data_IF_445330102401
#
_entry.id   IF_445330102401
#
_cell.length_a   1.000
_cell.length_b   1.000
_cell.length_c   1.000
_cell.angle_alpha   90.00
_cell.angle_beta   90.00
_cell.angle_gamma   90.00
#
_symmetry.space_group_name_H-M   'P 1'
#
loop_
_entity.id
_entity.type
_entity.pdbx_description
1 polymer ?
#
# COMPACT_ATOMS: atom_id res chain seq x y z
N UNK A 1 -45.45 11.44 -50.23
CA UNK A 1 -45.92 10.16 -48.73
C UNK A 1 -44.32 10.21 -48.98
N UNK A 2 -43.51 10.62 -47.80
CA UNK A 2 -42.61 10.67 -47.53
C UNK A 2 -41.98 9.69 -46.22
N UNK A 3 -41.07 8.90 -46.29
CA UNK A 3 -39.98 8.40 -45.60
C UNK A 3 -40.61 8.61 -43.48
N UNK A 4 -40.11 7.17 -42.99
CA UNK A 4 -40.36 6.91 -41.73
C UNK A 4 -38.68 5.88 -41.24
N UNK A 5 -37.55 6.11 -40.73
CA UNK A 5 -37.10 4.99 -40.38
C UNK A 5 -37.31 3.60 -40.08
N UNK A 6 -36.49 3.15 -39.63
CA UNK A 6 -36.68 1.61 -39.03
C UNK A 6 -35.51 1.48 -37.93
N UNK A 7 -35.88 2.09 -37.15
CA UNK A 7 -35.36 2.40 -36.02
C UNK A 7 -36.46 1.17 -35.21
N UNK A 8 -36.91 -0.20 -34.84
CA UNK A 8 -37.53 -0.63 -33.40
C UNK A 8 -37.42 -2.14 -34.12
N UNK A 9 -36.05 -2.77 -33.54
CA UNK A 9 -36.77 -4.08 -33.05
C UNK A 9 -35.50 -4.71 -32.38
N UNK A 10 -35.55 -5.24 -31.30
CA UNK A 10 -34.61 -6.13 -29.95
C UNK A 10 -33.41 -5.19 -29.28
N UNK A 11 -34.39 -4.98 -28.01
CA UNK A 11 -34.76 -5.95 -26.78
C UNK A 11 -33.71 -6.88 -25.59
N UNK A 12 -33.59 -6.05 -24.65
CA UNK A 12 -33.52 -6.26 -23.64
C UNK A 12 -32.88 -7.70 -23.07
N UNK A 13 -31.51 -7.68 -22.85
CA UNK A 13 -30.40 -8.43 -21.96
C UNK A 13 -29.70 -7.61 -20.73
N UNK A 14 -30.15 -7.87 -19.38
CA UNK A 14 -30.02 -7.47 -18.62
C UNK A 14 -28.59 -6.82 -18.27
N UNK A 15 -28.12 -5.70 -18.16
CA UNK A 15 -26.63 -5.23 -17.89
C UNK A 15 -27.19 -5.50 -16.21
N UNK A 16 -26.23 -6.55 -15.32
CA UNK A 16 -26.00 -6.68 -14.52
C UNK A 16 -25.36 -6.09 -14.00
N UNK A 17 -25.96 -4.96 -13.04
CA UNK A 17 -25.19 -3.60 -12.08
C UNK A 17 -24.14 -3.75 -11.51
N UNK A 18 -22.76 -4.12 -11.71
CA UNK A 18 -21.68 -4.17 -10.69
C UNK A 18 -21.75 -3.11 -9.95
N UNK A 19 -21.18 -3.08 -8.53
CA UNK A 19 -21.28 -2.14 -7.84
C UNK A 19 -19.92 -1.05 -7.71
N UNK A 20 -20.48 0.16 -8.33
CA UNK A 20 -19.07 0.91 -8.15
C UNK A 20 -18.22 1.26 -10.27
N UNK A 21 -18.58 1.98 -10.33
CA UNK A 21 -17.85 2.04 -12.04
C UNK A 21 -16.31 2.56 -11.92
N UNK A 22 -15.99 1.84 -10.97
CA UNK A 22 -14.28 2.10 -11.10
C UNK A 22 -13.42 0.64 -10.87
N UNK A 23 -14.25 -0.37 -11.44
CA UNK A 23 -13.31 -1.46 -11.62
C UNK A 23 -12.72 -1.98 -13.06
N UNK A 24 -11.44 -2.48 -13.32
CA UNK A 24 -11.12 -2.45 -13.98
C UNK A 24 -12.25 -3.00 -15.19
N UNK A 25 -11.17 -3.57 -16.85
CA UNK A 25 -12.19 -4.02 -17.84
C UNK A 25 -12.04 -5.81 -17.20
N UNK A 26 -12.51 -6.70 -17.84
CA UNK A 26 -12.20 -7.85 -17.86
C UNK A 26 -10.80 -8.22 -17.74
N UNK A 27 -10.17 -7.69 -18.66
CA UNK A 27 -8.09 -7.52 -19.04
C UNK A 27 -7.76 -7.80 -17.55
N UNK A 28 -8.38 -6.75 -16.83
CA UNK A 28 -7.56 -6.21 -15.58
C UNK A 28 -6.78 -4.51 -15.79
N UNK A 29 -7.56 -4.09 -16.50
CA UNK A 29 -7.47 -2.79 -17.14
C UNK A 29 -8.48 -1.58 -16.63
N UNK A 30 -7.31 -0.50 -15.64
CA UNK A 30 -7.63 0.81 -15.31
C UNK A 30 -7.76 1.79 -16.59
N UNK A 31 -8.53 1.94 -17.27
CA UNK A 31 -8.09 2.57 -18.87
C UNK A 31 -7.43 2.52 -19.61
N UNK A 32 -5.86 3.20 -19.91
CA UNK A 32 -4.88 2.32 -20.39
C UNK A 32 -3.41 1.57 -19.41
N UNK A 33 -4.00 0.99 -18.27
CA UNK A 33 -3.15 1.10 -17.12
C UNK A 33 -3.69 -0.41 -16.16
N UNK A 34 -2.75 -1.50 -15.71
CA UNK A 34 -3.22 -2.75 -15.28
C UNK A 34 -2.45 -4.10 -16.48
N UNK A 35 -3.73 -4.64 -16.67
CA UNK A 35 -3.72 -5.75 -17.51
C UNK A 35 -2.96 -7.06 -17.09
N UNK A 36 -2.40 -8.11 -17.67
CA UNK A 36 -1.89 -9.69 -17.15
C UNK A 36 -0.42 -9.48 -17.63
N UNK A 37 0.80 -9.01 -17.58
CA UNK A 37 2.25 -9.02 -18.10
C UNK A 37 2.67 -9.92 -17.25
N UNK A 38 2.07 -11.33 -17.14
CA UNK A 38 3.02 -12.46 -16.58
C UNK A 38 3.60 -13.90 -17.51
N UNK A 39 4.65 -14.37 -16.96
CA UNK A 39 4.80 -15.45 -17.63
C UNK A 39 3.89 -16.76 -17.89
N UNK A 40 3.60 -17.45 -19.04
CA UNK A 40 2.61 -17.80 -19.12
C UNK A 40 2.12 -18.87 -18.38
N UNK A 41 3.37 -19.75 -17.53
CA UNK A 41 3.28 -20.64 -16.28
C UNK A 41 2.64 -19.64 -15.01
N UNK A 42 2.02 -18.59 -15.01
CA UNK A 42 1.80 -18.42 -13.69
C UNK A 42 -0.13 -17.93 -14.74
N UNK A 43 -0.15 -17.94 -15.58
CA UNK A 43 -1.68 -17.57 -15.98
C UNK A 43 -2.46 -18.44 -15.53
N UNK A 44 -2.58 -19.62 -15.48
CA UNK A 44 -3.43 -20.50 -15.21
C UNK A 44 -3.81 -20.15 -13.26
N UNK A 45 -2.31 -19.87 -12.71
CA UNK A 45 -2.93 -19.50 -11.45
C UNK A 45 -3.27 -18.10 -10.95
N UNK A 46 -3.19 -17.30 -11.94
CA UNK A 46 -3.88 -15.91 -11.59
C UNK A 46 -5.22 -16.49 -12.18
N UNK A 47 -5.71 -17.20 -13.24
CA UNK A 47 -7.28 -17.66 -13.54
C UNK A 47 -7.50 -17.63 -12.59
N UNK A 48 -7.37 -18.86 -11.75
CA UNK A 48 -7.68 -19.51 -10.15
C UNK A 48 -7.73 -18.08 -9.31
N UNK A 49 -7.36 -17.93 -9.22
CA UNK A 49 -7.24 -16.29 -8.11
C UNK A 49 -8.46 -15.55 -8.48
N UNK A 50 -8.70 -15.00 -9.87
CA UNK A 50 -9.85 -14.50 -10.18
C UNK A 50 -10.96 -14.69 -10.24
N UNK A 51 -10.77 -15.95 -10.94
CA UNK A 51 -11.94 -16.74 -10.45
C UNK A 51 -12.54 -16.86 -9.09
N UNK A 52 -11.67 -17.26 -7.95
CA UNK A 52 -11.90 -17.64 -6.86
C UNK A 52 -12.29 -16.37 -6.09
N UNK A 53 -11.42 -15.67 -6.17
CA UNK A 53 -11.99 -14.12 -6.04
C UNK A 53 -13.01 -13.16 -5.85
N UNK A 54 -13.86 -13.54 -7.39
CA UNK A 54 -14.60 -13.40 -7.85
C UNK A 54 -16.37 -13.99 -6.95
N UNK A 55 -15.63 -14.65 -7.07
CA UNK A 55 -16.84 -16.11 -6.37
C UNK A 55 -16.99 -15.35 -4.65
N UNK A 56 -15.57 -15.36 -3.91
CA UNK A 56 -16.10 -14.76 -2.92
C UNK A 56 -16.41 -13.33 -2.42
N UNK A 57 -16.01 -12.77 -3.28
CA UNK A 57 -16.41 -11.27 -2.79
C UNK A 57 -17.95 -11.15 -2.88
N UNK A 58 -18.72 -11.76 -3.47
CA UNK A 58 -20.37 -11.94 -3.77
C UNK A 58 -20.63 -13.09 -2.57
N UNK A 59 -19.81 -13.98 -2.03
CA UNK A 59 -20.04 -14.98 -0.92
C UNK A 59 -20.21 -14.36 0.72
N UNK A 60 -21.24 -14.43 1.15
CA UNK A 60 -21.95 -13.57 2.12
C UNK A 60 -20.80 -14.59 3.49
N UNK A 61 -20.39 -15.87 3.61
CA UNK A 61 -19.95 -16.85 4.29
C UNK A 61 -18.61 -15.96 4.54
N UNK A 62 -17.79 -15.51 3.34
CA UNK A 62 -16.73 -15.41 3.43
C UNK A 62 -17.06 -13.61 3.75
N UNK A 63 -17.23 -13.06 3.45
CA UNK A 63 -17.56 -11.63 3.84
C UNK A 63 -17.88 -11.04 5.23
N UNK A 64 -18.89 -12.16 5.53
CA UNK A 64 -18.66 -12.31 7.27
C UNK A 64 -17.74 -12.98 8.01
N UNK A 65 -17.17 -14.02 7.66
CA UNK A 65 -15.70 -14.16 8.09
C UNK A 65 -14.25 -13.14 8.21
N UNK A 66 -14.43 -12.55 6.58
CA UNK A 66 -13.49 -11.23 6.79
C UNK A 66 -13.97 -10.27 7.97
N UNK A 67 -15.14 -9.45 7.92
CA UNK A 67 -15.29 -8.94 8.68
C UNK A 67 -15.30 -9.19 10.17
N UNK A 68 -15.31 -10.67 10.62
CA UNK A 68 -15.68 -11.33 12.05
C UNK A 68 -13.75 -10.93 12.22
N UNK A 69 -12.68 -11.17 11.44
CA UNK A 69 -11.67 -10.88 11.75
C UNK A 69 -10.79 -10.27 11.77
N UNK A 70 -12.09 -9.12 10.68
CA UNK A 70 -11.10 -7.91 11.05
C UNK A 70 -11.87 -7.06 12.39
N UNK A 71 -12.54 -7.24 12.57
CA UNK A 71 -13.49 -6.98 13.88
C UNK A 71 -12.57 -7.02 14.81
N UNK A 72 -12.61 -8.68 15.05
CA UNK A 72 -12.10 -9.03 16.41
C UNK A 72 -11.18 -9.56 16.53
N UNK A 73 -10.21 -9.81 15.45
CA UNK A 73 -8.90 -10.16 15.50
C UNK A 73 -7.59 -8.91 15.22
N UNK A 74 -7.75 -8.02 13.83
CA UNK A 74 -7.45 -6.94 13.49
C UNK A 74 -7.58 -5.71 14.55
N UNK A 75 -8.86 -5.61 15.27
CA UNK A 75 -9.36 -4.58 15.47
C UNK A 75 -10.11 -3.53 15.23
N UNK A 76 -10.57 -3.17 13.89
CA UNK A 76 -11.55 -2.48 13.17
C UNK A 76 -13.18 -2.32 14.04
N UNK A 77 -13.78 -0.81 13.79
CA UNK A 77 -13.15 -0.04 13.30
C UNK A 77 -11.81 0.83 13.59
N UNK A 78 -10.33 0.69 12.97
CA UNK A 78 -9.78 1.84 13.46
C UNK A 78 -10.10 3.74 13.30
N UNK A 79 -9.86 3.81 14.51
CA UNK A 79 -10.27 5.49 15.31
C UNK A 79 -9.76 6.64 14.46
N UNK A 80 -10.35 7.53 14.25
CA UNK A 80 -9.97 9.00 13.27
C UNK A 80 -9.44 9.92 14.69
N UNK A 81 -7.85 10.57 14.74
CA UNK A 81 -8.03 10.92 15.79
C UNK A 81 -7.47 12.61 15.28
N UNK A 82 -8.20 13.74 15.33
CA UNK A 82 -7.75 14.84 15.37
C UNK A 82 -6.08 15.34 15.96
N UNK A 83 -5.35 15.76 15.09
CA UNK A 83 -4.21 16.18 15.50
C UNK A 83 -4.00 17.74 15.88
N UNK A 84 -4.60 18.22 17.00
CA UNK A 84 -4.68 19.64 17.09
C UNK A 84 -3.34 20.37 17.10
N UNK A 85 -2.29 20.04 17.89
CA UNK A 85 -0.80 20.68 18.19
C UNK A 85 0.05 20.56 16.28
N UNK A 86 -0.10 19.43 15.81
CA UNK A 86 0.17 19.49 14.62
C UNK A 86 -0.42 20.05 13.58
N UNK A 87 -1.74 19.89 13.44
CA UNK A 87 -2.33 21.45 13.26
C UNK A 87 -2.11 22.76 12.55
N UNK A 88 -1.72 22.80 14.38
CA UNK A 88 -0.79 24.44 14.58
C UNK A 88 0.28 24.34 13.59
N UNK A 89 0.42 23.71 13.33
CA UNK A 89 2.49 23.41 12.37
C UNK A 89 1.98 23.39 10.78
N UNK A 90 0.47 23.17 10.42
CA UNK A 90 -0.01 23.17 9.00
C UNK A 90 -0.54 24.25 8.72
N UNK A 91 -0.27 25.46 9.24
CA UNK A 91 -1.25 26.77 9.03
C UNK A 91 -2.81 26.98 9.74
N UNK A 92 -2.69 26.22 10.34
CA UNK A 92 -4.23 26.07 11.51
C UNK A 92 -5.16 25.27 11.11
N UNK A 93 -4.30 24.77 10.17
CA UNK A 93 -5.98 23.25 8.99
C UNK A 93 -6.04 22.27 10.26
N UNK A 94 -7.35 21.99 10.14
CA UNK A 94 -7.51 20.68 10.98
C UNK A 94 -7.08 19.50 10.23
N UNK A 95 -6.86 18.65 10.92
CA UNK A 95 -5.54 17.57 10.31
C UNK A 95 -6.18 16.33 11.52
N UNK A 96 -6.99 15.53 11.00
CA UNK A 96 -7.45 14.34 10.84
C UNK A 96 -6.35 13.16 10.74
N UNK A 97 -6.19 12.47 11.62
CA UNK A 97 -5.20 10.77 11.21
C UNK A 97 -6.41 9.99 11.31
N UNK A 98 -6.75 9.30 10.38
CA UNK A 98 -7.10 7.75 10.54
C UNK A 98 -5.84 7.06 10.81
N UNK A 99 -6.19 6.12 11.83
CA UNK A 99 -5.07 5.74 12.60
C UNK A 99 -5.15 3.71 12.17
N UNK A 100 -4.63 3.61 11.38
CA UNK A 100 -3.81 2.25 10.54
C UNK A 100 -2.47 1.64 11.73
N UNK A 101 -2.01 2.38 12.32
CA UNK A 101 -0.99 2.48 12.99
C UNK A 101 -1.70 1.21 14.29
N UNK A 102 -2.92 1.63 14.87
CA UNK A 102 -3.47 0.40 15.75
C UNK A 102 -3.73 -0.35 15.39
N UNK A 103 -4.20 -1.04 14.26
CA UNK A 103 -4.50 -2.21 13.52
C UNK A 103 -3.76 -3.18 14.29
N UNK A 104 -4.09 -4.28 14.86
CA UNK A 104 -3.46 -5.50 15.04
C UNK A 104 -1.87 -5.77 13.98
N UNK A 105 -0.88 -6.21 14.51
CA UNK A 105 0.49 -6.03 14.02
C UNK A 105 1.00 -4.64 13.53
N UNK A 106 0.38 -3.26 13.41
CA UNK A 106 0.70 -2.32 13.68
C UNK A 106 0.85 -1.34 12.18
N UNK A 107 -0.03 -2.03 11.18
CA UNK A 107 -0.09 -1.16 9.75
C UNK A 107 -1.53 -1.58 9.16
N UNK A 108 -1.67 -1.40 8.32
CA UNK A 108 -2.83 -1.29 7.00
C UNK A 108 -2.95 -2.24 6.33
N UNK A 109 -1.89 -2.90 6.66
CA UNK A 109 -1.52 -4.11 5.90
C UNK A 109 -2.21 -5.49 6.64
N UNK A 110 -2.63 -5.89 7.54
CA UNK A 110 -4.01 -6.37 8.24
C UNK A 110 -4.78 -7.04 7.28
N UNK A 111 -5.06 -5.86 6.50
CA UNK A 111 -7.08 -5.83 5.83
C UNK A 111 -6.52 -6.58 4.75
N UNK A 112 -5.24 -6.51 4.20
CA UNK A 112 -5.10 -7.00 2.91
C UNK A 112 -4.94 -8.67 3.18
N UNK A 113 -3.83 -8.74 4.00
CA UNK A 113 -3.38 -10.44 4.25
C UNK A 113 -4.37 -11.50 5.08
N UNK A 114 -5.39 -10.77 5.40
CA UNK A 114 -6.59 -11.29 6.48
C UNK A 114 -7.54 -12.13 5.23
N UNK A 115 -7.85 -11.05 4.13
CA UNK A 115 -8.68 -11.48 3.24
C UNK A 115 -8.03 -12.35 1.82
N UNK A 116 -6.65 -12.15 1.94
CA UNK A 116 -5.91 -13.23 0.82
C UNK A 116 -5.58 -14.53 1.75
N UNK A 117 -5.19 -14.58 2.62
CA UNK A 117 -5.19 -15.63 3.58
C UNK A 117 -6.73 -16.54 3.89
N UNK A 118 -7.52 -16.16 3.58
CA UNK A 118 -8.77 -16.55 3.36
C UNK A 118 -9.42 -17.27 2.36
N UNK A 119 -8.63 -16.45 1.28
CA UNK A 119 -9.00 -17.09 -0.06
C UNK A 119 -7.82 -18.53 -0.76
N UNK A 120 -6.98 -18.04 0.06
CA UNK A 120 -5.67 -19.12 0.35
C UNK A 120 -6.55 -20.51 0.26
N UNK A 121 -7.01 -20.55 1.79
CA UNK A 121 -8.33 -21.76 2.33
C UNK A 121 -9.51 -22.39 1.42
N UNK A 122 -9.85 -21.08 0.64
CA UNK A 122 -10.96 -21.45 -0.28
C UNK A 122 -10.25 -21.91 -1.22
N UNK A 123 -8.96 -21.52 -2.16
CA UNK A 123 -8.44 -22.16 -3.32
C UNK A 123 -7.79 -23.80 -2.43
N UNK A 124 -7.97 -24.23 -1.43
CA UNK A 124 -7.53 -25.35 -0.58
C UNK A 124 -5.93 -24.97 -1.23
N UNK A 125 -5.21 -24.24 -1.01
CA UNK A 125 -3.60 -24.33 -1.07
C UNK A 125 -3.54 -24.33 0.91
N UNK A 126 -2.00 -25.03 0.79
CA UNK A 126 -1.94 -24.74 2.04
C UNK A 126 -0.20 -24.22 2.55
N UNK A 127 0.05 -23.52 1.42
CA UNK A 127 1.43 -22.60 1.55
C UNK A 127 1.12 -21.47 0.75
N UNK A 128 1.81 -20.44 1.42
CA UNK A 128 1.46 -19.36 1.41
C UNK A 128 3.24 -18.78 1.18
N UNK A 129 3.70 -17.81 0.00
CA UNK A 129 4.55 -17.38 -0.38
C UNK A 129 4.22 -15.50 -0.48
N UNK A 130 4.97 -14.62 0.26
CA UNK A 130 5.69 -12.90 0.10
C UNK A 130 6.77 -12.53 0.22
N UNK A 131 6.89 -11.55 -0.51
CA UNK A 131 7.65 -10.43 -0.23
C UNK A 131 7.91 -9.50 1.15
N UNK A 132 8.92 -9.29 0.98
CA UNK A 132 8.69 -7.87 2.18
C UNK A 132 10.26 -6.79 1.94
N UNK A 133 9.91 -5.83 1.94
CA UNK A 133 11.01 -4.48 2.22
C UNK A 133 11.37 -4.52 4.14
N UNK A 134 10.34 -3.41 4.24
CA UNK A 134 10.45 -3.04 5.43
C UNK A 134 9.76 -4.07 6.94
N UNK A 135 9.48 -5.36 6.10
CA UNK A 135 9.11 -6.14 6.94
C UNK A 135 7.36 -6.37 7.63
N UNK A 136 6.83 -5.02 7.51
CA UNK A 136 5.56 -5.41 7.93
C UNK A 136 4.50 -6.18 7.18
N UNK A 137 5.04 -6.19 5.76
CA UNK A 137 4.01 -7.09 5.12
C UNK A 137 4.35 -8.58 5.37
N UNK A 138 5.96 -9.01 5.31
CA UNK A 138 6.25 -10.35 5.93
C UNK A 138 5.66 -10.74 7.23
N UNK A 139 5.46 -9.57 8.32
CA UNK A 139 5.24 -10.36 9.83
C UNK A 139 3.40 -9.67 9.68
N UNK A 140 2.66 -9.51 8.96
CA UNK A 140 1.34 -9.41 8.75
C UNK A 140 0.78 -11.15 8.10
N UNK A 141 2.02 -11.24 6.74
CA UNK A 141 1.47 -12.31 6.12
C UNK A 141 1.78 -13.36 6.99
N UNK A 142 2.90 -13.67 7.93
CA UNK A 142 3.23 -14.53 8.72
C UNK A 142 2.21 -14.76 10.15
N UNK A 143 1.64 -13.81 10.65
CA UNK A 143 0.01 -13.59 10.96
C UNK A 143 -0.88 -14.29 11.00
N UNK A 144 -0.81 -13.66 9.10
CA UNK A 144 -2.46 -14.68 9.04
C UNK A 144 -2.17 -15.97 8.48
N UNK A 145 -1.19 -16.43 8.27
CA UNK A 145 -0.58 -18.12 8.25
C UNK A 145 -0.60 -18.47 9.38
N UNK A 146 -0.23 -17.99 10.69
CA UNK A 146 -0.24 -18.45 11.74
C UNK A 146 -1.53 -18.59 12.41
N UNK A 147 -2.07 -17.87 12.63
CA UNK A 147 -4.09 -17.65 12.39
C UNK A 147 -4.43 -18.93 11.91
N UNK A 148 -4.13 -18.97 11.02
CA UNK A 148 -5.31 -20.16 9.81
C UNK A 148 -4.41 -21.22 9.39
N UNK A 149 -3.33 -21.48 9.91
CA UNK A 149 -2.67 -22.81 10.11
C UNK A 149 -2.06 -23.46 8.63
N UNK A 150 -1.27 -22.20 8.21
CA UNK A 150 -0.36 -21.85 6.95
C UNK A 150 0.88 -22.53 6.76
N UNK A 151 1.17 -22.76 5.94
CA UNK A 151 2.60 -22.99 5.66
C UNK A 151 3.13 -21.76 5.21
N UNK A 152 4.12 -21.02 5.87
CA UNK A 152 4.92 -19.57 5.25
C UNK A 152 5.79 -19.00 4.87
N UNK A 153 6.42 -18.88 3.95
CA UNK A 153 7.98 -18.58 3.64
C UNK A 153 7.89 -17.19 2.69
N UNK A 154 8.58 -15.74 3.92
CA UNK A 154 8.59 -15.07 3.38
C UNK A 154 10.37 -14.92 2.91
N UNK A 155 10.41 -14.25 2.08
CA UNK A 155 11.29 -13.39 0.83
C UNK A 155 12.01 -12.14 1.32
N UNK A 156 12.91 -11.66 1.38
CA UNK A 156 13.21 -10.50 2.27
C UNK A 156 14.20 -10.19 1.55
N UNK A 157 14.90 -8.62 1.01
CA UNK A 157 16.43 -8.65 0.60
C UNK A 157 17.30 -8.70 1.79
N UNK A 158 18.97 -8.98 1.82
CA UNK A 158 19.80 -9.40 2.24
C UNK A 158 20.06 -7.89 3.18
N UNK A 159 20.39 -6.84 2.52
CA UNK A 159 20.33 -5.60 3.31
C UNK A 159 19.34 -5.05 4.41
N UNK A 160 17.63 -5.87 4.04
CA UNK A 160 16.32 -5.56 4.61
C UNK A 160 16.74 -6.01 5.48
N UNK A 161 16.96 -7.37 5.85
CA UNK A 161 17.00 -8.41 6.64
C UNK A 161 17.72 -7.83 8.21
N UNK A 162 18.98 -7.26 7.63
CA UNK A 162 19.71 -6.80 8.32
C UNK A 162 19.01 -5.20 9.54
N UNK A 163 18.87 -4.40 8.29
CA UNK A 163 18.43 -3.59 9.20
C UNK A 163 16.56 -3.39 9.51
N UNK A 164 16.43 -4.29 9.69
CA UNK A 164 14.94 -4.56 10.12
C UNK A 164 14.56 -5.95 10.92
N UNK A 165 15.88 -6.69 11.75
CA UNK A 165 16.63 -7.53 12.40
C UNK A 165 15.00 -7.85 13.44
N UNK A 166 14.35 -6.75 13.52
CA UNK A 166 13.65 -7.34 15.02
C UNK A 166 12.31 -7.46 13.94
N UNK A 167 11.97 -7.33 12.95
CA UNK A 167 10.46 -7.95 12.03
C UNK A 167 11.26 -8.92 11.51
N UNK A 168 12.16 -9.72 11.49
CA UNK A 168 12.92 -11.01 11.14
C UNK A 168 12.40 -11.74 11.95
N UNK A 169 13.14 -11.63 13.13
CA UNK A 169 12.71 -12.18 15.06
C UNK A 169 10.91 -12.36 14.69
N UNK A 170 10.22 -11.51 14.58
CA UNK A 170 9.04 -11.32 14.80
C UNK A 170 8.25 -12.53 13.58
N UNK A 171 8.77 -12.52 12.36
CA UNK A 171 7.98 -13.49 11.16
C UNK A 171 8.47 -14.90 11.81
N UNK A 172 9.99 -15.03 12.21
CA UNK A 172 10.09 -16.75 12.73
C UNK A 172 9.56 -17.02 13.89
N UNK A 173 9.42 -16.23 15.05
CA UNK A 173 8.48 -16.56 16.29
C UNK A 173 7.34 -16.99 15.84
N UNK A 174 6.50 -16.38 14.85
CA UNK A 174 5.07 -16.35 14.08
C UNK A 174 5.31 -17.90 13.21
N UNK A 175 6.43 -18.72 13.20
CA UNK A 175 6.78 -19.95 12.66
C UNK A 175 6.72 -19.76 11.33
N UNK A 176 7.29 -18.53 10.51
CA UNK A 176 7.61 -18.66 8.81
C UNK A 176 8.81 -18.61 8.97
N UNK A 177 8.97 -19.37 7.72
CA UNK A 177 10.58 -19.39 7.29
C UNK A 177 10.64 -17.94 6.42
N UNK A 178 12.20 -17.19 6.62
CA UNK A 178 12.25 -16.47 6.55
C UNK A 178 13.64 -16.30 5.52
N UNK A 179 13.42 -16.26 4.08
CA UNK A 179 14.93 -16.41 3.32
C UNK A 179 15.23 -15.00 2.47
N UNK A 180 16.72 -14.60 2.71
CA UNK A 180 17.51 -13.58 2.96
C UNK A 180 17.80 -13.68 1.07
N UNK A 181 17.04 -12.90 0.18
CA UNK A 181 17.82 -12.33 -1.31
C UNK A 181 19.16 -12.06 -0.98
N UNK A 182 19.78 -12.25 -2.19
CA UNK A 182 21.61 -12.11 -2.14
C UNK A 182 21.98 -11.12 -3.46
N UNK A 183 21.03 -11.63 -4.11
CA UNK A 183 20.90 -11.19 -5.52
C UNK A 183 20.66 -9.83 -5.92
N UNK A 184 21.00 -8.88 -6.98
CA UNK A 184 20.65 -7.90 -7.06
C UNK A 184 21.45 -6.76 -6.56
N UNK A 185 19.97 -5.84 -5.84
CA UNK A 185 20.46 -4.69 -5.27
C UNK A 185 20.13 -5.07 -3.88
N UNK A 186 19.63 -6.84 -3.34
CA UNK A 186 19.02 -6.93 -2.48
C UNK A 186 18.29 -6.51 -1.25
N UNK A 187 17.06 -5.69 -2.33
CA UNK A 187 16.11 -5.10 -1.58
C UNK A 187 14.95 -5.56 -2.40
N UNK A 188 14.01 -5.01 -2.01
CA UNK A 188 12.47 -5.00 -2.16
C UNK A 188 11.98 -5.49 -3.53
N UNK A 189 12.59 -5.44 -4.58
CA UNK A 189 12.59 -5.81 -5.97
C UNK A 189 12.74 -6.89 -6.02
N UNK A 190 13.96 -7.68 -5.40
CA UNK A 190 14.86 -9.14 -5.90
C UNK A 190 14.01 -9.94 -4.77
N UNK A 191 13.47 -9.12 -3.97
CA UNK A 191 12.70 -10.30 -3.21
C UNK A 191 10.74 -11.02 -3.78
N UNK A 192 10.76 -10.11 -4.70
CA UNK A 192 9.51 -10.11 -5.26
C UNK A 192 10.00 -11.11 -6.53
N UNK A 193 11.18 -11.02 -7.05
CA UNK A 193 11.42 -11.76 -8.26
C UNK A 193 11.82 -13.09 -7.76
N UNK A 194 12.29 -13.46 -6.45
CA UNK A 194 12.31 -14.46 -5.98
C UNK A 194 10.89 -15.32 -5.48
N UNK A 195 9.97 -14.50 -4.87
CA UNK A 195 9.04 -15.13 -4.62
C UNK A 195 8.03 -15.48 -5.69
N UNK A 196 8.48 -15.03 -6.81
CA UNK A 196 7.61 -15.00 -8.17
C UNK A 196 8.27 -16.56 -8.62
N UNK A 197 9.46 -16.52 -8.71
CA UNK A 197 10.19 -17.56 -9.64
C UNK A 197 10.19 -18.43 -8.67
N UNK A 198 9.18 -18.58 -7.43
CA UNK A 198 9.23 -19.77 -6.29
C UNK A 198 7.50 -20.10 -6.29
N UNK A 199 6.87 -19.18 -6.83
CA UNK A 199 5.33 -19.58 -7.60
C UNK A 199 5.26 -20.61 -8.55
N UNK A 200 6.29 -20.17 -9.67
CA UNK A 200 6.29 -21.01 -10.99
C UNK A 200 6.68 -22.40 -11.10
N UNK A 201 7.15 -22.25 -9.62
CA UNK A 201 7.87 -23.85 -9.35
C UNK A 201 7.10 -24.58 -8.51
N UNK A 202 5.92 -23.72 -7.54
CA UNK A 202 5.50 -24.83 -6.61
C UNK A 202 3.67 -24.29 -6.52
N UNK A 203 3.17 -23.99 -8.06
CA UNK A 203 1.97 -23.19 -8.24
C UNK A 203 0.90 -23.80 -7.93
N UNK A 204 0.99 -25.42 -7.52
CA UNK A 204 -0.15 -26.00 -7.35
C UNK A 204 -0.53 -26.01 -6.15
N UNK A 205 0.43 -26.24 -5.06
CA UNK A 205 0.22 -25.93 -3.63
C UNK A 205 0.09 -24.70 -2.71
N UNK A 206 1.10 -23.61 -3.82
CA UNK A 206 1.05 -22.68 -2.75
C UNK A 206 0.62 -21.28 -3.61
N UNK A 207 0.52 -20.43 -3.07
CA UNK A 207 -0.27 -19.19 -3.43
C UNK A 207 0.91 -17.91 -3.07
N UNK A 208 1.08 -17.18 -4.04
CA UNK A 208 1.51 -15.74 -3.75
C UNK A 208 1.09 -14.73 -3.06
N UNK A 209 1.34 -14.25 -1.77
CA UNK A 209 0.94 -13.37 -1.16
C UNK A 209 1.07 -11.61 -1.70
N UNK A 210 0.66 -11.21 -2.57
CA UNK A 210 1.10 -10.25 -2.60
C UNK A 210 0.73 -8.99 -1.53
N UNK A 211 1.98 -7.80 -1.50
CA UNK A 211 1.67 -7.00 -0.42
C UNK A 211 0.90 -5.41 -0.78
N UNK A 212 0.70 -5.67 -2.44
CA UNK A 212 0.22 -4.08 -2.75
C UNK A 212 -0.88 -3.96 -3.55
N UNK A 213 -1.10 -2.56 -3.95
CA UNK A 213 -1.93 -2.67 -4.68
C UNK A 213 -1.84 -2.57 -6.39
N UNK A 214 -0.67 -3.58 -6.30
CA UNK A 214 -0.17 -3.85 -7.66
C UNK A 214 -0.08 -5.27 -8.18
N UNK A 215 1.16 -5.24 -9.60
CA UNK A 215 0.97 -6.54 -9.98
C UNK A 215 0.07 -7.10 -11.10
N UNK A 216 0.17 -7.74 -11.50
CA UNK A 216 -0.91 -8.18 -12.80
C UNK A 216 -2.29 -8.71 -12.04
N UNK A 217 -3.10 -8.51 -12.84
CA UNK A 217 -4.37 -9.01 -12.30
C UNK A 217 -4.81 -10.31 -11.92
N UNK A 218 -5.68 -9.90 -11.01
CA UNK A 218 -6.72 -9.65 -10.07
C UNK A 218 -6.00 -8.67 -8.86
N UNK A 219 -4.60 -8.81 -8.63
CA UNK A 219 -4.15 -8.51 -7.23
C UNK A 219 -4.39 -6.89 -7.34
N UNK A 220 -4.36 -5.80 -7.99
CA UNK A 220 -4.87 -4.20 -7.74
C UNK A 220 -5.93 -4.54 -7.41
N UNK A 221 -7.39 -5.17 -8.02
CA UNK A 221 -8.40 -4.78 -7.82
C UNK A 221 -9.03 -5.38 -6.39
N UNK A 222 -7.82 -6.68 -5.83
CA UNK A 222 -8.53 -7.52 -4.91
C UNK A 222 -8.11 -6.78 -4.06
N UNK A 223 -6.82 -6.51 -3.92
CA UNK A 223 -5.82 -5.60 -3.02
C UNK A 223 -6.70 -4.48 -2.67
N UNK A 224 -7.11 -3.52 -2.98
CA UNK A 224 -7.67 -2.38 -3.33
C UNK A 224 -8.93 -2.53 -2.36
N UNK A 225 -9.86 -3.50 -2.32
CA UNK A 225 -11.29 -4.15 -2.06
C UNK A 225 -10.96 -4.49 -0.98
N UNK A 226 -9.83 -5.25 -0.36
CA UNK A 226 -9.39 -5.49 1.06
C UNK A 226 -8.69 -3.94 1.77
N UNK A 227 -8.56 -3.07 1.10
CA UNK A 227 -8.41 -1.99 2.17
C UNK A 227 -9.46 -1.38 1.79
N UNK A 228 -10.40 -1.23 0.91
CA UNK A 228 -11.68 0.09 1.05
C UNK A 228 -12.26 0.31 2.56
N UNK A 229 -12.40 -0.67 3.31
CA UNK A 229 -12.63 -0.49 4.71
C UNK A 229 -11.89 0.56 5.18
N UNK A 230 -10.78 0.82 5.07
CA UNK A 230 -10.15 2.31 5.54
C UNK A 230 -10.97 3.45 5.31
N UNK A 231 -11.03 3.79 3.43
CA UNK A 231 -12.25 5.38 3.59
C UNK A 231 -13.25 5.09 3.99
N UNK A 232 -14.00 3.49 3.87
CA UNK A 232 -15.28 3.62 4.08
C UNK A 232 -15.83 4.22 5.92
N UNK A 233 -14.57 3.75 7.08
CA UNK A 233 -14.91 3.66 8.04
C UNK A 233 -14.38 5.56 8.08
N UNK A 234 -13.49 5.84 7.32
CA UNK A 234 -13.05 7.42 7.67
C UNK A 234 -13.49 8.20 6.84
N UNK A 235 -14.70 7.77 5.68
CA UNK A 235 -15.63 8.87 5.58
C UNK A 235 -16.70 8.84 6.80
N UNK A 236 -17.24 7.41 6.95
CA UNK A 236 -18.23 7.76 8.27
C UNK A 236 -17.65 8.89 9.42
N UNK A 237 -16.40 8.51 9.78
CA UNK A 237 -15.80 9.06 11.01
C UNK A 237 -15.95 10.95 10.84
N UNK A 238 -15.29 11.37 9.49
CA UNK A 238 -15.43 12.28 9.32
C UNK A 238 -16.68 13.36 8.73
N UNK A 239 -17.47 12.43 8.74
CA UNK A 239 -18.55 13.05 8.65
C UNK A 239 -19.38 12.99 10.02
N UNK A 240 -19.17 12.89 10.78
CA UNK A 240 -19.68 12.39 12.35
C UNK A 240 -19.26 13.48 13.33
N UNK A 241 -17.56 13.50 12.35
CA UNK A 241 -16.79 14.63 13.97
C UNK A 241 -17.12 16.20 12.93
N UNK A 242 -17.06 16.23 12.08
CA UNK A 242 -16.97 17.79 11.28
C UNK A 242 -18.31 18.24 10.52
N UNK A 243 -19.20 16.85 10.76
CA UNK A 243 -20.59 17.51 9.33
C UNK A 243 -20.26 17.63 8.12
N UNK A 244 -19.33 17.62 7.86
CA UNK A 244 -18.95 17.75 5.87
C UNK A 244 -17.71 16.81 5.55
N UNK A 245 -17.80 16.74 4.48
CA UNK A 245 -16.77 15.89 3.74
C UNK A 245 -15.33 17.11 3.92
N UNK A 246 -13.94 16.11 4.07
CA UNK A 246 -12.80 16.52 3.93
C UNK A 246 -12.06 17.31 2.49
N UNK A 247 -11.68 18.51 3.10
CA UNK A 247 -11.18 19.02 1.89
C UNK A 247 -9.93 18.34 0.82
N UNK A 248 -9.04 17.35 1.43
CA UNK A 248 -8.42 16.54 1.30
C UNK A 248 -8.22 15.46 1.80
N UNK A 249 -7.63 14.07 1.01
CA UNK A 249 -7.60 12.55 1.43
C UNK A 249 -5.62 12.65 1.18
N UNK A 250 -5.21 12.95 2.37
CA UNK A 250 -3.65 12.50 2.07
C UNK A 250 -3.00 10.94 2.60
N UNK A 251 -2.12 10.27 1.83
CA UNK A 251 -1.66 8.65 1.99
C UNK A 251 -0.26 8.72 1.54
N UNK A 252 0.40 7.96 1.89
CA UNK A 252 1.86 7.81 1.42
C UNK A 252 1.50 6.72 -0.22
N UNK A 253 2.62 6.88 -0.88
CA UNK A 253 2.61 6.17 -1.65
C UNK A 253 3.50 5.57 -2.28
N UNK A 254 3.78 3.63 -1.64
CA UNK A 254 5.39 2.63 -2.98
C UNK A 254 3.86 2.14 -3.97
N UNK A 255 3.51 0.95 -3.60
CA UNK A 255 2.92 -0.06 -4.32
C UNK A 255 1.43 0.85 -4.41
N UNK A 256 1.16 1.78 -3.45
CA UNK A 256 -0.37 2.18 -3.36
C UNK A 256 -1.66 1.78 -2.51
N UNK A 257 -1.68 0.53 -1.97
CA UNK A 257 -2.53 -0.02 -1.30
C UNK A 257 -2.96 0.59 -0.19
N UNK A 258 -2.87 1.25 0.60
CA UNK A 258 -3.09 2.08 1.52
C UNK A 258 -3.64 3.56 1.03
N UNK A 259 -3.51 4.31 0.14
CA UNK A 259 -4.03 5.14 -0.45
C UNK A 259 -5.02 4.80 -0.72
N UNK A 260 -4.86 3.84 -1.89
CA UNK A 260 -5.94 3.50 -2.69
C UNK A 260 -7.15 3.25 -2.20
N UNK A 261 -6.76 2.48 -0.37
CA UNK A 261 -8.10 1.94 0.25
C UNK A 261 -8.71 3.21 0.83
N UNK A 262 -8.16 4.58 1.19
CA UNK A 262 -8.80 5.41 1.66
C UNK A 262 -9.15 6.18 0.87
N UNK A 263 -8.71 6.11 -0.15
CA UNK A 263 -9.11 7.53 -1.46
C UNK A 263 -10.13 6.65 -2.33
N UNK A 264 -10.85 5.35 -2.12
CA UNK A 264 -11.96 4.79 -2.40
C UNK A 264 -13.06 5.12 -1.31
N UNK A 265 -13.04 6.19 -0.26
CA UNK A 265 -14.47 6.31 0.14
C UNK A 265 -14.15 7.68 -0.45
N UNK A 266 -13.92 8.06 -1.43
CA UNK A 266 -14.24 9.39 -1.41
C UNK A 266 -13.83 9.93 -3.28
N UNK A 267 -13.67 8.83 -3.77
CA UNK A 267 -13.14 8.90 -5.43
C UNK A 267 -14.51 9.22 -5.96
N UNK A 268 -15.63 9.02 -5.66
CA UNK A 268 -16.38 9.65 -6.57
C UNK A 268 -16.83 11.35 -5.74
N UNK A 269 -16.99 12.07 -5.05
CA UNK A 269 -16.50 13.09 -4.44
C UNK A 269 -15.44 14.25 -5.01
N UNK A 270 -16.39 14.64 -6.41
CA UNK A 270 -15.25 15.51 -6.63
C UNK A 270 -14.39 17.03 -5.97
N UNK A 271 -15.12 17.50 -4.83
CA UNK A 271 -14.54 18.25 -3.69
C UNK A 271 -13.51 17.83 -3.38
N UNK A 272 -13.38 16.89 -2.94
CA UNK A 272 -12.35 16.17 -2.26
C UNK A 272 -11.20 15.95 -2.92
N UNK A 273 -10.24 16.56 -2.41
CA UNK A 273 -8.68 16.17 -3.40
C UNK A 273 -8.21 15.28 -2.27
N UNK A 274 -7.49 13.94 -3.87
CA UNK A 274 -7.04 13.34 -3.42
C UNK A 274 -5.58 12.94 -3.63
N UNK A 275 -4.72 13.15 -2.55
CA UNK A 275 -3.55 13.49 -2.94
C UNK A 275 -2.35 12.26 -2.45
N UNK A 276 -1.26 11.56 -3.08
CA UNK A 276 -0.86 10.71 -3.01
C UNK A 276 0.82 10.89 -2.93
N UNK A 277 1.27 10.82 -1.57
CA UNK A 277 3.24 11.31 -1.84
C UNK A 277 3.98 10.31 -1.32
N UNK A 278 4.36 10.47 -2.75
CA UNK A 278 5.46 9.90 -3.15
C UNK A 278 7.40 10.14 -2.86
N UNK A 279 7.95 9.12 -2.31
CA UNK A 279 9.33 9.33 -1.47
C UNK A 279 10.25 9.92 -2.92
N UNK A 280 10.28 11.16 -2.35
CA UNK A 280 11.26 12.36 -3.12
C UNK A 280 12.97 11.78 -2.81
N UNK A 281 12.55 10.82 -1.40
CA UNK A 281 14.73 10.67 -1.21
C UNK A 281 15.45 11.67 -1.25
N UNK A 282 16.07 12.14 -1.73
CA UNK A 282 17.15 13.09 -1.76
C UNK A 282 17.09 14.47 -2.46
N UNK A 283 15.66 14.35 -2.87
CA UNK A 283 15.57 15.42 -3.90
C UNK A 283 15.19 14.95 -5.19
N UNK A 284 14.36 15.45 -6.13
CA UNK A 284 13.78 14.66 -7.47
C UNK A 284 15.24 14.64 -8.55
N UNK A 285 15.95 15.84 -8.48
CA UNK A 285 17.29 16.03 -9.09
C UNK A 285 18.75 15.27 -9.17
N UNK A 286 18.45 15.08 -7.57
CA UNK A 286 19.32 13.66 -7.55
C UNK A 286 19.83 11.97 -8.31
N UNK A 287 18.14 11.79 -8.86
CA UNK A 287 17.89 10.52 -9.04
C UNK A 287 17.59 9.75 -8.53
N UNK A 288 18.04 9.71 -6.47
CA UNK A 288 17.73 9.09 -5.82
C UNK A 288 16.61 9.09 -5.21
N UNK A 289 15.39 8.67 -5.38
CA UNK A 289 14.00 8.83 -5.26
C UNK A 289 12.93 7.22 -5.40
N UNK A 290 11.97 7.22 -5.06
CA UNK A 290 10.68 6.44 -4.93
C UNK A 290 9.79 7.18 -5.92
N UNK A 291 9.72 8.24 -6.22
CA UNK A 291 8.43 8.83 -7.33
C UNK A 291 8.14 8.60 -8.46
N UNK A 292 7.57 7.52 -9.06
CA UNK A 292 7.74 7.28 -10.32
C UNK A 292 6.35 7.67 -10.63
N UNK A 293 4.87 7.65 -10.06
CA UNK A 293 4.14 9.15 -11.11
C UNK A 293 4.79 10.64 -11.53
N UNK A 294 5.73 11.01 -10.33
CA UNK A 294 6.19 12.42 -10.41
C UNK A 294 7.33 12.67 -11.35
N UNK A 295 8.03 11.43 -11.48
CA UNK A 295 9.49 11.78 -12.41
C UNK A 295 9.77 10.08 -13.58
N UNK A 296 8.72 9.45 -13.17
CA UNK A 296 8.39 8.21 -13.92
C UNK A 296 8.07 8.16 -15.29
N UNK A 297 7.96 7.24 -16.55
CA UNK A 297 7.22 7.43 -17.38
C UNK A 297 6.55 5.71 -17.02
N UNK A 298 5.41 5.64 -18.14
CA UNK A 298 4.41 4.53 -18.55
C UNK A 298 5.82 3.25 -19.17
N UNK A 299 5.67 2.14 -18.30
CA UNK A 299 6.06 0.91 -19.24
C UNK A 299 5.19 -0.35 -17.91
N UNK A 300 6.39 -1.73 -18.34
CA UNK A 300 5.82 -2.55 -17.70
C UNK A 300 6.60 -3.20 -16.52
N UNK A 301 6.15 -3.62 -15.31
CA UNK A 301 6.60 -4.11 -14.80
C UNK A 301 5.80 -4.96 -13.48
N UNK A 302 6.50 -6.22 -12.99
CA UNK A 302 5.93 -7.04 -12.09
C UNK A 302 4.57 -7.17 -12.17
N UNK A 303 4.10 -7.65 -13.73
CA UNK A 303 2.79 -8.10 -14.19
C UNK A 303 1.83 -6.69 -14.69
N UNK A 304 2.03 -5.90 -14.87
CA UNK A 304 1.03 -4.46 -15.09
C UNK A 304 1.91 -3.80 -15.73
N UNK A 305 1.02 -2.95 -16.63
CA UNK A 305 1.34 -1.81 -17.12
C UNK A 305 1.11 -0.89 -16.45
N UNK A 306 2.11 0.09 -16.01
CA UNK A 306 2.13 1.52 -14.94
C UNK A 306 2.96 2.57 -14.79
N UNK A 307 3.38 3.62 -14.46
CA UNK A 307 4.30 4.24 -14.59
C UNK A 307 5.24 3.64 -13.43
N UNK A 308 6.42 3.83 -13.88
CA UNK A 308 8.37 3.44 -13.21
C UNK A 308 8.89 4.40 -13.11
N UNK A 309 10.04 4.24 -12.54
CA UNK A 309 11.23 4.71 -12.75
C UNK A 309 12.38 3.70 -14.09
N UNK A 310 12.64 4.69 -14.98
CA UNK A 310 13.46 3.37 -16.38
C UNK A 310 14.27 4.31 -16.87
N UNK A 311 15.40 3.96 -17.23
CA UNK A 311 16.21 4.82 -18.51
C UNK A 311 15.61 4.95 -19.89
N UNK A 312 16.20 5.45 -20.91
CA UNK A 312 15.93 5.70 -22.30
C UNK A 312 15.69 4.19 -23.07
N UNK A 313 16.30 3.14 -22.72
CA UNK A 313 16.66 1.89 -22.76
C UNK A 313 15.36 1.27 -22.40
N UNK A 314 14.55 1.40 -21.52
CA UNK A 314 13.37 1.03 -20.78
C UNK A 314 14.06 0.47 -19.43
N UNK A 315 15.24 -0.09 -19.10
CA UNK A 315 15.27 -1.01 -17.75
C UNK A 315 15.27 0.18 -17.11
N UNK A 316 15.05 -0.92 -15.97
CA UNK A 316 13.90 -0.02 -14.54
C UNK A 316 14.98 -0.05 -13.60
N UNK A 317 15.38 1.49 -13.26
CA UNK A 317 15.85 2.26 -12.41
C UNK A 317 16.02 1.60 -11.13
N UNK A 318 16.80 1.54 -10.37
CA UNK A 318 16.84 1.71 -8.68
C UNK A 318 16.08 3.08 -8.07
N UNK A 319 15.31 2.52 -7.28
CA UNK A 319 14.52 3.21 -6.51
C UNK A 319 15.51 3.76 -4.84
N UNK A 320 15.07 5.08 -4.61
CA UNK A 320 15.78 5.25 -3.25
C UNK A 320 14.62 6.11 -1.99
N UNK A 321 14.65 5.86 -1.04
CA UNK A 321 14.32 6.54 0.20
C UNK A 321 14.49 5.71 1.25
N UNK A 322 14.34 6.63 2.60
CA UNK A 322 15.02 6.20 3.57
C UNK A 322 13.73 5.17 4.36
N UNK A 323 12.65 5.21 3.73
CA UNK A 323 11.97 4.55 3.97
C UNK A 323 11.68 3.30 3.29
N UNK A 324 11.92 2.40 3.66
CA UNK A 324 11.89 0.90 3.20
C UNK A 324 10.69 0.33 2.31
N UNK A 325 9.36 1.24 2.76
CA UNK A 325 8.21 0.45 2.61
C UNK A 325 7.56 1.55 1.13
N UNK A 326 8.58 2.66 1.13
CA UNK A 326 8.40 3.74 -0.37
C UNK A 326 9.16 3.04 -1.36
N UNK A 327 10.43 2.53 -1.13
CA UNK A 327 11.41 2.30 -1.96
C UNK A 327 11.46 1.41 -3.01
N UNK A 328 10.66 1.69 -3.37
CA UNK A 328 9.76 0.70 -4.62
C UNK A 328 9.76 1.58 -6.24
N UNK A 329 10.20 1.08 -7.53
CA UNK A 329 10.47 1.95 -8.61
C UNK A 329 9.03 2.01 -9.84
N UNK A 330 8.29 1.19 -8.74
CA UNK A 330 6.77 1.66 -9.64
C UNK A 330 5.79 1.75 -8.95
N UNK A 331 4.48 2.00 -9.53
CA UNK A 331 3.07 2.04 -8.61
C UNK A 331 2.11 1.42 -9.01
N UNK A 332 1.13 1.12 -8.04
CA UNK A 332 -0.13 0.73 -8.83
C UNK A 332 -1.06 1.32 -9.64
N UNK A 333 -1.52 -0.12 -10.47
CA UNK A 333 -2.30 0.63 -12.16
C UNK A 333 -3.31 1.87 -11.90
N UNK A 334 -4.11 1.53 -10.87
CA UNK A 334 -5.17 2.52 -10.66
C UNK A 334 -4.46 3.23 -10.35
N UNK A 335 -3.61 3.90 -9.53
CA UNK A 335 -3.42 4.94 -9.19
C UNK A 335 -2.32 6.13 -10.31
N UNK A 336 -1.77 4.67 -11.57
CA UNK A 336 -1.52 5.65 -12.52
C UNK A 336 -3.05 6.15 -13.56
N UNK A 337 -3.92 5.48 -13.45
CA UNK A 337 -5.11 5.50 -13.87
C UNK A 337 -5.37 6.96 -13.40
N UNK A 338 -5.88 6.88 -11.74
CA UNK A 338 -6.53 8.55 -11.42
C UNK A 338 -5.50 9.43 -11.54
N UNK A 339 -4.06 9.30 -11.68
CA UNK A 339 -2.98 10.62 -11.99
C UNK A 339 -3.35 10.82 -13.37
N UNK A 340 -3.82 10.12 -14.46
CA UNK A 340 -4.01 10.55 -15.74
C UNK A 340 -5.45 10.80 -16.28
N UNK A 341 -6.14 10.53 -15.29
CA UNK A 341 -7.63 10.87 -14.91
C UNK A 341 -8.30 12.60 -14.89
N UNK A 342 -6.91 12.73 -14.10
CA UNK A 342 -6.87 14.08 -13.07
C UNK A 342 -7.64 14.08 -12.06
N UNK A 343 -8.07 13.05 -11.20
CA UNK A 343 -8.97 12.27 -9.72
C UNK A 343 -8.38 12.67 -8.67
N UNK A 344 -7.07 12.15 -9.14
CA UNK A 344 -5.81 12.24 -7.81
C UNK A 344 -4.53 13.12 -8.28
N UNK A 345 -3.68 13.47 -7.79
CA UNK A 345 -2.28 14.61 -7.65
C UNK A 345 -1.63 13.73 -6.93
N UNK A 346 -0.03 13.57 -7.31
CA UNK A 346 0.76 12.86 -6.63
C UNK A 346 1.93 14.06 -6.54
N UNK A 347 2.79 13.94 -5.18
CA UNK A 347 3.60 14.33 -5.17
C UNK A 347 4.92 13.99 -4.11
N UNK A 348 5.99 14.46 -4.60
CA UNK A 348 6.90 14.30 -3.77
C UNK A 348 7.42 14.73 -2.59
N UNK A 349 7.75 13.95 -1.29
CA UNK A 349 8.20 14.98 -0.62
C UNK A 349 9.78 13.91 0.02
N UNK A 350 10.56 15.00 0.41
CA UNK A 350 12.05 14.23 0.51
C UNK A 350 12.03 13.30 2.29
N UNK A 351 13.46 13.17 1.75
CA UNK A 351 13.42 11.86 3.43
C UNK A 351 13.74 12.95 4.83
N UNK A 352 14.40 14.69 4.42
CA UNK A 352 14.54 15.43 5.06
C UNK A 352 13.03 15.68 5.47
N UNK A 353 12.20 16.26 4.88
CA UNK A 353 11.05 16.50 5.67
C UNK A 353 9.62 15.42 5.75
N UNK A 354 9.66 14.22 5.40
CA UNK A 354 9.12 13.35 6.06
C UNK A 354 10.17 13.09 7.51
N UNK A 355 11.06 13.12 7.65
CA UNK A 355 11.86 12.94 9.45
C UNK A 355 11.42 14.40 9.77
N UNK A 356 11.67 15.25 9.31
CA UNK A 356 10.72 16.12 10.90
C UNK A 356 9.17 16.58 10.76
N UNK A 357 8.40 15.67 9.63
CA UNK A 357 7.35 15.47 10.03
C UNK A 357 6.81 14.10 11.05
N UNK A 358 7.69 13.28 11.27
CA UNK A 358 8.03 12.01 12.18
C UNK A 358 8.13 12.77 13.26
N UNK A 359 9.13 13.85 13.35
CA UNK A 359 9.76 13.93 14.83
C UNK A 359 8.64 14.90 15.35
N UNK A 360 7.83 16.06 14.16
CA UNK A 360 7.30 16.90 14.88
C UNK A 360 5.95 16.07 15.68
N UNK A 361 5.12 15.13 14.70
CA UNK A 361 4.25 14.18 15.16
C UNK A 361 4.20 13.72 16.80
N UNK A 362 5.60 12.87 16.52
CA UNK A 362 6.03 12.55 18.17
C UNK A 362 6.22 13.43 19.25
N UNK A 363 6.02 14.61 18.68
CA UNK A 363 6.59 15.84 19.71
C UNK A 363 5.76 16.64 20.30
N UNK A 364 4.35 16.21 19.42
CA UNK A 364 2.54 17.04 19.40
C UNK A 364 1.81 16.52 19.88
N UNK A 365 1.72 14.96 19.30
CA UNK A 365 0.97 13.92 19.60
C UNK A 365 1.14 12.87 20.64
N UNK A 366 2.49 12.80 20.29
CA UNK A 366 3.04 11.25 21.41
C UNK A 366 2.72 10.21 20.83
N UNK A 367 2.64 9.99 19.04
CA UNK A 367 2.14 9.54 18.04
C UNK A 367 3.74 9.16 17.06
N UNK A 368 4.33 7.96 17.27
CA UNK A 368 5.57 7.23 16.33
C UNK A 368 4.99 6.99 15.38
N UNK A 369 5.18 7.69 14.47
CA UNK A 369 4.44 7.24 13.07
C UNK A 369 5.21 6.44 12.46
N UNK A 370 4.80 5.38 11.37
CA UNK A 370 6.02 4.73 10.37
C UNK A 370 6.87 6.12 9.67
N UNK A 371 7.82 5.98 9.19
CA UNK A 371 8.50 6.96 8.50
C UNK A 371 7.46 6.98 6.84
N UNK A 372 7.03 5.77 6.18
CA UNK A 372 6.14 5.80 5.27
C UNK A 372 4.82 6.93 5.46
N UNK A 373 4.39 6.48 6.45
CA UNK A 373 3.11 7.82 6.78
C UNK A 373 3.67 9.03 7.28
N UNK A 374 4.66 9.03 7.48
CA UNK A 374 5.47 10.41 7.80
C UNK A 374 5.87 11.13 6.42
N UNK A 375 5.86 10.83 5.39
CA UNK A 375 5.72 11.13 4.16
C UNK A 375 3.77 12.09 3.87
N UNK A 376 3.40 11.51 4.41
CA UNK A 376 1.75 11.93 4.16
C UNK A 376 1.75 13.22 4.88
N UNK A 377 1.81 13.01 6.06
CA UNK A 377 2.27 13.91 7.34
C UNK A 377 3.21 15.31 6.69
N UNK A 378 3.98 15.12 6.06
CA UNK A 378 4.80 16.31 5.96
C UNK A 378 3.92 16.88 4.29
N UNK A 379 2.87 16.09 3.76
CA UNK A 379 2.13 16.57 2.51
C UNK A 379 1.22 17.59 3.42
N UNK A 380 0.64 16.96 4.47
CA UNK A 380 -0.42 17.55 5.47
C UNK A 380 0.30 19.21 5.79
N UNK A 381 1.37 19.09 6.22
CA UNK A 381 2.04 20.66 6.64
C UNK A 381 2.07 20.98 5.64
N UNK A 382 2.64 21.05 4.00
CA UNK A 382 2.82 21.55 2.94
C UNK A 382 1.29 22.34 2.92
N UNK A 383 0.14 21.26 2.61
CA UNK A 383 -1.07 21.76 2.06
C UNK A 383 -1.85 22.50 2.71
N UNK A 384 -2.03 22.04 4.35
CA UNK A 384 -2.24 22.86 5.49
C UNK A 384 -1.88 24.67 5.01
N UNK A 385 -0.68 24.89 4.92
CA UNK A 385 -0.20 25.84 4.69
C UNK A 385 -0.76 26.85 4.08
N UNK A 386 -0.80 25.91 2.66
CA UNK A 386 -1.50 26.45 1.64
C UNK A 386 -3.26 26.78 1.59
N UNK A 387 -3.80 26.28 2.38
CA UNK A 387 -5.30 26.44 2.56
C UNK A 387 -5.55 27.11 3.85
N UNK A 388 -5.21 26.96 5.09
CA UNK A 388 -5.19 28.22 5.44
C UNK A 388 -5.95 26.82 6.84
N UNK A 389 -6.36 27.53 7.41
CA UNK A 389 -7.22 27.24 9.28
C UNK A 389 -8.25 26.68 8.81
N UNK A 390 -9.26 27.05 8.04
CA UNK A 390 -10.59 27.03 7.66
C UNK A 390 -10.59 25.39 6.88
N UNK A 391 -9.33 24.79 6.79
CA UNK A 391 -9.05 23.32 5.95
C UNK A 391 -9.24 22.12 6.65
N UNK A 392 -9.61 21.26 6.16
CA UNK A 392 -9.94 19.80 6.76
C UNK A 392 -9.07 18.57 6.19
N UNK A 393 -7.91 18.09 6.36
CA UNK A 393 -7.43 17.29 5.98
C UNK A 393 -7.16 15.80 7.17
N UNK A 394 -7.62 15.09 5.77
CA UNK A 394 -7.76 13.75 6.30
C UNK A 394 -6.07 13.33 5.75
N UNK A 395 -5.85 12.55 6.90
CA UNK A 395 -4.40 11.70 6.69
C UNK A 395 -4.05 10.25 7.29
N UNK A 396 -4.10 9.59 6.55
CA UNK A 396 -4.09 7.77 6.13
C UNK A 396 -2.48 7.92 7.11
N UNK A 397 -2.81 7.67 8.50
CA UNK A 397 -1.67 6.68 9.14
C UNK A 397 -1.39 5.48 9.13
N UNK A 398 -0.84 5.14 7.80
CA UNK A 398 -1.10 3.85 7.88
C UNK A 398 -0.39 2.89 8.61
N UNK A 399 0.89 3.23 9.48
CA UNK A 399 1.73 2.33 10.43
C UNK A 399 2.24 2.93 11.74
N UNK A 400 2.57 2.23 12.43
CA UNK A 400 3.44 2.54 13.92
C UNK A 400 4.80 2.32 13.03
N UNK A 401 5.61 3.30 14.14
CA UNK A 401 7.10 4.02 13.75
C UNK A 401 8.47 2.89 14.87
N UNK A 402 7.37 1.80 15.29
CA UNK A 402 8.33 1.16 16.10
C UNK A 402 9.72 0.42 15.43
N UNK A 403 9.11 -0.25 14.23
CA UNK A 403 9.85 -0.94 13.46
C UNK A 403 11.21 0.40 12.73
N UNK A 404 11.24 1.63 12.80
CA UNK A 404 11.92 2.77 12.31
C UNK A 404 12.31 3.41 13.10
N UNK A 405 12.09 2.71 14.76
CA UNK A 405 13.12 3.80 15.93
C UNK A 405 14.56 3.44 15.57
N UNK A 406 15.16 2.71 15.11
CA UNK A 406 16.79 2.43 15.04
C UNK A 406 17.09 3.40 14.11
N UNK A 407 16.42 3.22 12.83
CA UNK A 407 16.96 4.65 11.64
C UNK A 407 16.59 6.15 12.27
N UNK A 408 15.47 5.88 13.06
CA UNK A 408 14.87 7.66 13.56
C UNK A 408 16.10 7.73 14.52
N UNK A 409 16.45 7.14 15.44
CA UNK A 409 17.44 6.98 16.76
C UNK A 409 18.86 7.31 16.20
N UNK A 410 19.50 6.55 15.36
CA UNK A 410 20.72 7.23 13.97
C UNK A 410 20.22 8.80 13.62
N UNK A 411 19.30 8.83 12.71
CA UNK A 411 18.90 10.09 11.88
C UNK A 411 19.22 11.27 13.02
N UNK A 412 18.47 11.30 13.96
CA UNK A 412 18.45 12.15 15.43
C UNK A 412 19.50 12.19 15.97
N UNK A 413 20.44 11.31 16.14
CA UNK A 413 21.66 10.96 17.19
C UNK A 413 20.89 11.02 18.39
N UNK A 414 20.39 9.98 18.74
CA UNK A 414 19.57 9.94 19.80
C UNK A 414 20.01 8.41 20.74
N UNK A 415 20.81 7.50 19.54
CA UNK A 415 22.04 6.82 20.14
C UNK A 415 23.07 6.90 19.81
N UNK A 416 24.42 6.72 20.69
CA UNK A 416 25.70 6.87 20.13
C UNK A 416 25.87 6.15 19.12
N UNK A 417 26.90 6.92 17.98
CA UNK A 417 27.50 6.06 17.06
C UNK A 417 27.55 4.34 17.64
N UNK A 418 27.90 3.41 17.05
CA UNK A 418 28.82 2.60 17.38
C UNK A 418 29.99 2.44 17.11
N UNK A 419 30.55 3.07 18.14
CA UNK A 419 31.86 3.17 18.35
C UNK A 419 32.55 2.07 17.84
N UNK A 420 33.22 2.14 17.00
CA UNK A 420 34.93 1.48 16.68
C UNK A 420 35.41 1.25 18.17
N UNK A 421 35.23 0.07 18.34
CA UNK A 421 36.13 -0.71 19.74
C UNK A 421 37.61 -0.25 19.39
N UNK A 422 37.96 0.82 19.57
CA UNK A 422 39.59 0.92 19.34
C UNK A 422 39.87 -0.69 20.60
N UNK A 423 40.38 -1.92 19.81
CA UNK A 423 41.71 -2.19 20.70
C UNK A 423 42.93 -1.69 21.36
N UNK A 424 43.55 -1.78 22.48
CA UNK A 424 44.56 -1.10 22.69
C UNK A 424 44.49 0.25 23.86
N UNK A 425 44.15 -0.28 25.35
CA UNK A 425 43.99 -0.07 26.41
C UNK A 425 44.22 -1.33 27.42
N UNK A 426 44.88 -2.10 27.46
CA UNK A 426 46.68 -2.50 28.26
C UNK A 426 46.89 -3.91 27.81
#
# INVERSE_FOLDING_TARGET
MTVRDPDEANGVGGAHATSGGHDPDEGGHFGPYGGRFMPEALISAQDELAEEYDKARNDPEFVAELDRLLRDYAGRPSPLTEAERFGAHAGGARVLLKREDLNHTGSHKINNVLGQALLVKRMGKRRVIAETGAGQHGVATATACALLDLDCVIYMGATDTERQALNVARMRLLGAEVRPVNTGSATLKDAINEALRDWVTNVADTHYLLGTAAGAHPFPLMVRNLHKVIGQEAREQVLRSTGELPDAVLACVGGGSNAIGVFHGFVDDPGVRLIGMEAGGHGLDSGEHGAALTSGTPGTLHGARSYLLQDEDGQIAEAYSISAGLDYPGVGPEHAWLADSGRAEYRAVTDEEAMEAFKLLSRTEGIIPAIESAHALAGALRLGRELGPDAVLLVNLSGRGDKDMDTAAHYFGLVPEAGITGEDQQ
#
